data_IF_593512862437
#
_entry.id   IF_593512862437
#
_cell.length_a   1.000
_cell.length_b   1.000
_cell.length_c   1.000
_cell.angle_alpha   90.00
_cell.angle_beta   90.00
_cell.angle_gamma   90.00
#
_symmetry.space_group_name_H-M   'P 1'
#
loop_
_entity.id
_entity.type
_entity.pdbx_description
1 polymer ?
#
# COMPACT_ATOMS: atom_id res chain seq x y z
N UNK A 1 -9.54 -0.57 -5.59
CA UNK A 1 -8.96 -2.29 -5.82
C UNK A 1 -7.22 -1.56 -4.88
N UNK A 2 -6.39 -1.83 -3.92
CA UNK A 2 -5.47 -2.29 -3.71
C UNK A 2 -5.00 -3.49 -4.54
N UNK A 3 -4.43 -2.98 -5.53
CA UNK A 3 -3.27 -4.68 -5.96
C UNK A 3 -2.28 -5.19 -5.51
N UNK A 4 -1.93 -4.47 -3.91
CA UNK A 4 -0.85 -5.52 -3.33
C UNK A 4 -0.75 -7.09 -3.37
N UNK A 5 -1.99 -7.21 -3.46
CA UNK A 5 -1.79 -8.99 -3.59
C UNK A 5 -1.92 -9.63 -5.07
N UNK A 6 -2.29 -8.54 -6.06
CA UNK A 6 -2.28 -9.05 -7.41
C UNK A 6 -0.46 -9.33 -8.14
N UNK A 7 0.55 -8.62 -7.29
CA UNK A 7 1.91 -8.99 -8.07
C UNK A 7 2.15 -10.68 -7.47
N UNK A 8 2.26 -10.79 -6.26
CA UNK A 8 2.17 -11.92 -5.77
C UNK A 8 1.33 -13.27 -6.87
N UNK A 9 1.13 -13.40 -7.82
CA UNK A 9 0.30 -13.98 -9.02
C UNK A 9 1.46 -14.07 -10.23
N UNK A 10 2.65 -13.58 -10.23
CA UNK A 10 3.44 -13.53 -11.82
C UNK A 10 3.25 -13.31 -12.85
N UNK A 11 2.30 -11.68 -12.28
CA UNK A 11 2.47 -10.65 -13.76
C UNK A 11 3.82 -10.15 -14.04
N UNK A 12 4.26 -10.37 -15.52
CA UNK A 12 4.87 -9.44 -16.13
C UNK A 12 5.01 -8.38 -15.93
N UNK A 13 6.02 -7.66 -16.07
CA UNK A 13 6.25 -6.27 -15.27
C UNK A 13 5.59 -5.30 -16.74
N UNK A 14 5.78 -5.53 -18.03
CA UNK A 14 5.56 -5.10 -19.32
C UNK A 14 4.07 -4.90 -19.46
N UNK A 15 3.73 -6.08 -19.26
CA UNK A 15 2.63 -6.73 -19.44
C UNK A 15 1.29 -5.64 -18.43
N UNK A 16 2.30 -5.81 -17.20
CA UNK A 16 0.70 -4.74 -16.21
C UNK A 16 1.10 -3.09 -16.94
N UNK A 17 2.20 -2.77 -17.22
CA UNK A 17 2.77 -1.21 -17.59
C UNK A 17 1.61 -1.00 -19.26
N UNK A 18 1.62 -1.91 -20.03
CA UNK A 18 0.68 -2.11 -21.44
C UNK A 18 -0.83 -2.39 -20.61
N UNK A 19 -1.20 -3.02 -20.01
CA UNK A 19 -2.73 -3.02 -19.14
C UNK A 19 -2.87 -1.57 -18.88
N UNK A 20 -1.59 -1.11 -17.75
CA UNK A 20 -2.25 0.48 -17.30
C UNK A 20 -2.33 1.53 -18.57
N UNK A 21 -1.56 1.14 -19.66
CA UNK A 21 -1.34 2.19 -20.99
C UNK A 21 -2.91 1.95 -21.71
N UNK A 22 -3.56 0.97 -22.02
CA UNK A 22 -4.60 0.69 -21.94
C UNK A 22 -5.94 1.70 -21.18
N UNK A 23 -5.92 1.18 -20.24
CA UNK A 23 -6.71 2.22 -19.54
C UNK A 23 -6.69 3.76 -19.20
N UNK A 24 -5.87 4.60 -19.81
CA UNK A 24 -5.12 5.81 -19.43
C UNK A 24 -5.70 6.20 -21.08
N UNK A 25 -5.53 5.45 -21.97
CA UNK A 25 -5.72 5.91 -23.67
C UNK A 25 -7.66 5.38 -24.02
N UNK A 26 -7.95 4.83 -22.47
CA UNK A 26 -9.67 4.56 -22.60
C UNK A 26 -10.12 5.83 -21.85
N UNK A 27 -9.54 6.67 -21.35
CA UNK A 27 -9.38 7.85 -20.38
C UNK A 27 -10.35 7.12 -19.33
N UNK A 28 -9.71 5.90 -18.91
CA UNK A 28 -10.27 5.35 -17.32
C UNK A 28 -9.77 6.25 -16.12
N UNK A 29 -10.58 6.54 -15.46
CA UNK A 29 -10.36 6.92 -14.04
C UNK A 29 -10.36 5.77 -12.75
N UNK A 30 -8.33 5.82 -12.11
CA UNK A 30 -8.05 4.80 -11.65
C UNK A 30 -7.30 5.03 -10.84
N UNK A 31 -6.91 4.59 -9.12
CA UNK A 31 -5.72 4.80 -8.52
C UNK A 31 -5.23 3.17 -8.70
N UNK A 32 -3.75 2.88 -8.33
CA UNK A 32 -3.03 1.91 -8.04
C UNK A 32 -1.90 1.85 -7.22
N UNK A 33 -2.10 1.37 -5.41
CA UNK A 33 -0.94 1.13 -4.65
C UNK A 33 -0.39 -0.37 -5.43
N UNK A 34 1.38 0.33 -6.03
CA UNK A 34 1.90 -0.87 -6.80
C UNK A 34 3.39 -0.76 -6.11
N UNK A 35 3.93 0.13 -5.96
CA UNK A 35 5.69 -0.08 -4.84
C UNK A 35 5.96 0.92 -4.07
N UNK A 36 6.69 0.45 -3.44
CA UNK A 36 7.05 1.08 -1.83
C UNK A 36 8.32 0.92 -1.58
N UNK A 37 8.85 1.07 -0.29
CA UNK A 37 9.83 1.33 0.62
C UNK A 37 10.07 0.94 2.50
N UNK A 38 10.99 -0.09 2.48
CA UNK A 38 11.09 -0.43 3.81
C UNK A 38 12.95 0.23 4.51
N UNK A 39 12.30 1.39 4.93
CA UNK A 39 13.98 2.19 5.18
C UNK A 39 14.63 2.03 4.39
N UNK A 40 15.72 1.82 3.69
CA UNK A 40 15.93 1.54 1.88
C UNK A 40 16.08 0.57 1.62
N UNK A 41 15.48 -0.14 1.87
CA UNK A 41 14.85 -1.59 1.07
C UNK A 41 13.98 -0.92 -0.27
N UNK A 42 14.09 -0.82 -1.46
CA UNK A 42 12.80 -1.00 -2.54
C UNK A 42 11.64 -1.89 -2.79
N UNK A 43 10.78 -2.02 -2.89
CA UNK A 43 9.89 -3.43 -3.53
C UNK A 43 9.30 -2.76 -4.60
N UNK A 44 9.45 -3.26 -5.81
CA UNK A 44 8.46 -2.97 -7.46
C UNK A 44 9.29 -2.22 -7.99
N UNK A 45 9.10 -2.12 -8.85
CA UNK A 45 9.88 -1.03 -9.68
C UNK A 45 8.97 0.23 -10.33
N UNK A 46 9.54 1.55 -10.12
CA UNK A 46 9.05 2.66 -10.60
C UNK A 46 8.19 2.46 -11.54
N UNK A 47 6.65 2.80 -11.91
CA UNK A 47 6.05 2.76 -13.00
C UNK A 47 6.61 4.06 -13.56
N UNK A 48 6.67 3.83 -15.51
CA UNK A 48 7.64 4.37 -16.06
C UNK A 48 6.66 5.47 -16.25
N UNK A 49 7.85 7.08 -16.19
CA UNK A 49 6.97 8.46 -17.03
C UNK A 49 5.83 8.62 -17.99
N UNK A 50 5.98 7.80 -19.25
CA UNK A 50 5.29 7.92 -19.80
C UNK A 50 3.89 7.42 -19.86
N UNK A 51 3.37 6.66 -18.30
CA UNK A 51 2.14 6.15 -18.44
C UNK A 51 1.23 7.75 -17.58
N UNK A 52 1.97 9.09 -17.58
CA UNK A 52 1.54 10.40 -17.10
C UNK A 52 1.06 10.29 -15.86
N UNK A 53 1.01 8.98 -14.76
CA UNK A 53 0.52 9.20 -13.59
C UNK A 53 1.18 9.94 -12.69
N UNK A 54 0.34 10.82 -11.73
CA UNK A 54 0.28 11.11 -10.62
C UNK A 54 1.01 10.02 -9.44
N UNK A 55 1.98 10.16 -9.03
CA UNK A 55 2.87 9.33 -7.96
C UNK A 55 2.61 10.26 -6.59
N UNK A 56 2.21 9.49 -5.60
CA UNK A 56 1.92 9.94 -4.53
C UNK A 56 2.70 9.09 -3.43
N UNK A 57 3.70 9.44 -2.37
CA UNK A 57 3.91 8.60 -1.32
C UNK A 57 3.75 8.81 -0.39
N UNK A 58 2.75 7.88 0.42
CA UNK A 58 2.28 7.73 1.90
C UNK A 58 3.17 7.40 2.85
N UNK A 59 3.15 7.55 3.96
CA UNK A 59 3.96 6.98 4.56
C UNK A 59 2.75 6.28 5.50
N UNK A 60 2.74 5.31 5.20
CA UNK A 60 2.09 3.86 6.27
C UNK A 60 2.11 2.92 7.89
N UNK A 61 3.30 3.85 8.47
CA UNK A 61 4.03 3.26 9.42
C UNK A 61 4.86 2.14 9.48
N UNK A 62 4.93 1.48 10.19
CA UNK A 62 5.78 0.21 10.83
C UNK A 62 4.92 -0.81 9.86
N UNK A 63 5.86 -1.37 9.31
CA UNK A 63 5.35 -3.17 9.12
C UNK A 63 4.99 -4.25 10.11
N UNK A 64 4.46 -5.47 9.72
CA UNK A 64 3.93 -6.31 11.06
C UNK A 64 5.37 -6.65 11.01
N UNK A 65 6.17 -7.04 10.65
CA UNK A 65 7.58 -7.82 10.33
C UNK A 65 8.42 -7.34 11.11
N UNK A 66 8.30 -5.91 10.53
CA UNK A 66 9.11 -4.77 11.87
C UNK A 66 9.03 -4.46 12.72
N UNK A 67 7.63 -4.73 13.06
CA UNK A 67 7.34 -4.85 14.56
C UNK A 67 7.85 -6.44 15.57
N UNK A 68 7.53 -6.86 14.39
CA UNK A 68 7.87 -8.48 15.17
C UNK A 68 9.48 -8.53 15.62
N UNK A 69 10.11 -8.20 14.81
CA UNK A 69 11.90 -8.21 14.76
C UNK A 69 11.78 -7.09 15.53
N UNK A 70 11.26 -6.39 16.10
CA UNK A 70 11.70 -5.22 17.50
C UNK A 70 12.88 -3.98 16.01
N UNK A 71 12.45 -3.85 15.32
CA UNK A 71 12.92 -2.68 14.32
C UNK A 71 12.23 -1.96 13.94
N UNK A 72 12.65 -0.16 13.89
CA UNK A 72 12.21 1.14 13.59
C UNK A 72 11.96 1.41 12.23
N UNK A 73 12.12 0.27 10.92
CA UNK A 73 12.04 1.01 9.44
C UNK A 73 10.26 1.11 9.55
N UNK A 74 9.83 2.16 8.66
CA UNK A 74 8.84 2.74 8.41
C UNK A 74 8.91 2.36 7.01
N UNK A 75 7.44 1.94 6.86
CA UNK A 75 6.94 1.71 5.31
C UNK A 75 6.26 2.79 4.70
N UNK A 76 6.79 3.01 3.15
CA UNK A 76 6.22 4.03 2.59
C UNK A 76 6.07 3.47 1.39
N UNK A 77 4.65 3.44 0.60
CA UNK A 77 4.09 2.97 -0.02
C UNK A 77 3.62 4.27 -1.55
N UNK A 78 4.03 4.22 -2.46
CA UNK A 78 3.43 4.61 -3.66
C UNK A 78 1.78 4.59 -4.10
N UNK A 79 0.76 5.67 -3.95
CA UNK A 79 -0.24 5.76 -4.67
C UNK A 79 0.03 6.03 -6.49
N UNK A 80 -0.46 5.61 -7.14
CA UNK A 80 -0.22 6.25 -8.72
C UNK A 80 -2.00 6.79 -8.85
N UNK A 81 -2.22 8.12 -9.42
CA UNK A 81 -3.60 8.23 -9.91
C UNK A 81 -3.12 8.44 -11.70
N UNK A 82 -4.34 8.05 -12.10
CA UNK A 82 -4.16 8.27 -13.90
C UNK A 82 -4.89 9.60 -13.63
N UNK A 83 -4.24 10.50 -15.29
CA UNK A 83 -4.81 11.53 -15.55
C UNK A 83 -5.87 12.09 -15.62
N UNK A 84 -7.01 11.43 -15.74
CA UNK A 84 -8.06 11.27 -15.37
C UNK A 84 -8.58 11.40 -14.28
N UNK A 85 -8.22 10.77 -13.22
CA UNK A 85 -8.48 11.11 -11.70
C UNK A 85 -8.18 12.68 -11.27
N UNK A 86 -6.64 12.49 -11.83
CA UNK A 86 -5.95 13.95 -11.35
C UNK A 86 -6.68 15.05 -12.16
N UNK A 87 -7.44 15.08 -12.82
CA UNK A 87 -7.80 16.30 -13.77
C UNK A 87 -9.24 16.51 -12.87
N UNK A 88 -9.65 15.05 -12.28
CA UNK A 88 -11.51 15.42 -11.59
C UNK A 88 -10.86 15.35 -10.13
N UNK A 89 -10.19 15.55 -10.27
CA UNK A 89 -9.55 15.68 -8.59
C UNK A 89 -9.77 17.24 -8.29
N UNK A 90 -8.49 18.09 -9.11
CA UNK A 90 -8.48 19.70 -9.51
C UNK A 90 -9.38 20.33 -9.09
N UNK A 91 -10.75 19.66 -9.55
CA UNK A 91 -12.08 20.68 -9.82
C UNK A 91 -13.25 20.05 -8.69
N UNK A 92 -12.05 19.38 -8.05
CA UNK A 92 -13.59 18.80 -6.36
C UNK A 92 -13.29 19.47 -4.96
N UNK A 93 -13.80 20.43 -4.18
CA UNK A 93 -13.41 20.62 -3.38
C UNK A 93 -13.66 19.61 -2.46
N UNK A 94 -12.56 18.87 -1.72
CA UNK A 94 -12.53 17.89 -0.66
C UNK A 94 -13.23 18.49 0.68
N UNK A 95 -14.43 18.53 0.67
CA UNK A 95 -15.12 18.79 2.29
C UNK A 95 -14.44 17.69 3.48
N UNK A 96 -14.17 18.59 4.44
CA UNK A 96 -13.44 17.69 5.52
C UNK A 96 -13.67 16.10 5.84
N UNK A 97 -12.29 15.82 5.46
CA UNK A 97 -12.45 14.46 5.77
C UNK A 97 -12.21 14.67 7.83
N UNK A 98 -13.08 13.83 7.79
CA UNK A 98 -12.47 13.91 9.83
C UNK A 98 -11.67 12.52 9.74
N UNK A 99 -10.39 12.72 9.84
CA UNK A 99 -9.89 11.77 10.34
C UNK A 99 -10.36 11.06 11.41
N UNK A 100 -11.03 9.92 12.27
CA UNK A 100 -11.53 9.29 13.45
C UNK A 100 -10.27 8.86 14.16
N UNK A 101 -9.79 9.47 14.63
CA UNK A 101 -9.03 9.38 16.42
C UNK A 101 -7.40 8.78 15.80
N UNK A 102 -6.63 9.58 15.33
CA UNK A 102 -5.26 9.40 15.29
C UNK A 102 -4.33 8.97 16.46
N UNK A 103 -5.35 9.46 17.86
CA UNK A 103 -4.82 9.53 18.78
C UNK A 103 -4.98 8.24 19.73
N UNK A 104 -6.00 7.41 19.30
CA UNK A 104 -6.25 5.70 20.51
C UNK A 104 -4.99 4.85 19.45
N UNK A 105 -4.46 4.89 20.54
CA UNK A 105 -3.08 3.57 21.08
C UNK A 105 -4.05 2.37 20.57
N UNK A 106 -3.58 1.91 19.14
CA UNK A 106 -4.08 0.36 18.55
C UNK A 106 -3.38 -0.47 19.93
N UNK A 107 -5.31 -0.86 20.25
CA UNK A 107 -4.86 -1.98 21.77
C UNK A 107 -4.86 -2.73 20.59
N UNK A 108 -4.08 -3.98 21.33
CA UNK A 108 -3.55 -5.02 20.65
C UNK A 108 -4.16 -6.37 21.23
N UNK A 109 -4.84 -6.59 20.36
CA UNK A 109 -5.96 -7.42 21.00
C UNK A 109 -5.35 -8.81 21.17
N UNK A 110 -4.31 -9.16 21.57
CA UNK A 110 -4.03 -10.62 22.13
C UNK A 110 -4.39 -10.45 23.53
N UNK A 111 -6.13 -11.70 23.30
CA UNK A 111 -6.53 -12.31 24.17
C UNK A 111 -6.11 -13.94 24.02
N UNK A 112 -4.96 -13.94 24.77
CA UNK A 112 -4.79 -15.01 25.69
C UNK A 112 -5.48 -15.24 27.33
N UNK A 113 -6.35 -15.77 27.29
CA UNK A 113 -6.87 -15.75 28.28
C UNK A 113 -5.89 -17.27 29.22
N UNK A 114 -5.50 -17.09 29.78
CA UNK A 114 -4.38 -18.04 30.50
C UNK A 114 -5.65 -18.94 31.02
N UNK A 115 -5.58 -20.08 30.20
CA UNK A 115 -6.03 -21.43 30.70
C UNK A 115 -4.99 -22.43 30.05
N UNK A 116 -3.89 -23.02 31.22
CA UNK A 116 -3.56 -24.11 30.64
C UNK A 116 -2.16 -24.05 30.28
N UNK A 117 -1.02 -24.93 31.19
CA UNK A 117 0.10 -25.11 30.45
C UNK A 117 0.12 -26.02 29.12
N UNK A 118 0.46 -25.29 27.94
CA UNK A 118 0.80 -26.12 27.46
C UNK A 118 2.52 -26.70 27.49
N UNK A 119 2.31 -27.92 28.44
CA UNK A 119 4.09 -29.02 27.95
C UNK A 119 4.59 -28.93 26.64
N UNK A 120 5.76 -28.15 26.82
CA UNK A 120 6.27 -28.67 25.59
C UNK A 120 6.38 -30.57 25.39
N UNK A 121 6.29 -31.53 24.66
CA UNK A 121 6.43 -32.55 24.39
C UNK A 121 7.75 -32.64 23.85
N UNK A 122 8.88 -32.38 24.60
CA UNK A 122 10.22 -32.74 23.45
C UNK A 122 10.17 -34.25 23.20
N UNK A 123 10.13 -34.55 21.98
CA UNK A 123 10.54 -35.84 21.31
C UNK A 123 10.33 -35.74 19.41
#
# INVERSE_FOLDING_TARGET
MILKDAIATGIDFNDFVLALEKLNEKGTVFAISYDGKLGDKAFGQILPRCLNLERIEIEVGRSSQSTLLGKEETTIESLYLSPSLSRSLTTTQISNFTCIDIDKKPKQLTLWEKHGEFAAVTR
#
